data_IF_390647033710
#
_entry.id   IF_390647033710
#
_cell.length_a   1.000
_cell.length_b   1.000
_cell.length_c   1.000
_cell.angle_alpha   90.00
_cell.angle_beta   90.00
_cell.angle_gamma   90.00
#
_symmetry.space_group_name_H-M   'P 1'
#
loop_
_entity.id
_entity.type
_entity.pdbx_description
1 polymer ?
#
# COMPACT_ATOMS: atom_id res chain seq x y z
N UNK A 1 58.60 3.86 45.41
CA UNK A 1 59.84 3.98 44.73
C UNK A 1 59.52 2.47 44.16
N UNK A 2 59.27 2.82 42.90
CA UNK A 2 59.23 1.93 41.55
C UNK A 2 58.60 0.77 41.60
N UNK A 3 57.96 -0.16 40.81
CA UNK A 3 57.64 -1.33 39.60
C UNK A 3 57.13 -0.53 38.67
N UNK A 4 58.06 -0.55 37.76
CA UNK A 4 57.06 -0.12 36.34
C UNK A 4 56.78 -1.67 35.99
N UNK A 5 55.51 -1.61 35.42
CA UNK A 5 55.06 -3.05 35.11
C UNK A 5 54.87 -2.09 32.95
N UNK A 6 55.92 -2.74 32.84
CA UNK A 6 55.68 -2.92 31.16
C UNK A 6 55.13 -4.12 30.45
N UNK A 7 53.97 -2.58 29.72
CA UNK A 7 53.16 -4.13 28.48
C UNK A 7 53.47 -3.46 27.42
N UNK A 8 54.67 -4.58 26.91
CA UNK A 8 54.44 -4.62 25.20
C UNK A 8 53.41 -4.89 24.69
N UNK A 9 52.64 -4.00 24.30
CA UNK A 9 51.31 -4.82 23.36
C UNK A 9 52.32 -4.60 21.90
N UNK A 10 51.95 -6.32 21.64
CA UNK A 10 52.19 -6.85 20.36
C UNK A 10 50.98 -6.39 19.06
N UNK A 11 51.64 -6.50 18.64
CA UNK A 11 51.43 -5.95 16.79
C UNK A 11 50.86 -6.97 16.08
N UNK A 12 49.36 -7.43 16.38
CA UNK A 12 49.20 -8.63 15.61
C UNK A 12 48.24 -7.78 14.22
N UNK A 13 48.55 -7.85 13.28
CA UNK A 13 47.78 -7.64 12.20
C UNK A 13 46.80 -8.49 11.94
N UNK A 14 45.52 -8.29 12.30
CA UNK A 14 44.39 -9.56 11.58
C UNK A 14 43.77 -8.87 10.72
N UNK A 15 44.17 -9.59 9.60
CA UNK A 15 43.82 -9.12 7.68
C UNK A 15 42.32 -8.61 7.29
N UNK A 16 42.48 -7.63 7.12
CA UNK A 16 41.74 -7.48 5.54
C UNK A 16 40.98 -8.31 4.96
N UNK A 17 40.19 -9.52 5.67
CA UNK A 17 38.95 -9.98 4.31
C UNK A 17 38.18 -9.10 4.24
N UNK A 18 38.46 -8.44 3.27
CA UNK A 18 37.02 -7.01 2.80
C UNK A 18 36.48 -8.19 1.97
N UNK A 19 35.65 -9.51 2.40
CA UNK A 19 34.28 -9.47 1.39
C UNK A 19 33.48 -8.06 1.42
N UNK A 20 33.78 -7.92 0.21
CA UNK A 20 32.70 -6.86 -0.64
C UNK A 20 31.81 -7.44 -0.69
N UNK A 21 30.79 -8.04 0.64
CA UNK A 21 29.32 -7.98 0.15
C UNK A 21 28.69 -6.87 -0.29
N UNK A 22 28.47 -6.88 -1.97
CA UNK A 22 27.27 -5.82 -2.38
C UNK A 22 26.14 -6.09 -1.65
N UNK A 23 26.10 -5.22 -0.50
CA UNK A 23 24.97 -4.82 -0.50
C UNK A 23 23.77 -4.51 -1.36
N UNK A 24 22.88 -4.92 -1.87
CA UNK A 24 21.92 -4.60 -3.01
C UNK A 24 21.43 -3.83 -1.92
N UNK A 25 20.08 -3.22 -2.51
CA UNK A 25 19.54 -2.12 -1.58
C UNK A 25 18.62 -3.15 -0.65
N UNK A 26 18.80 -3.08 0.50
CA UNK A 26 18.39 -3.73 1.94
C UNK A 26 17.00 -3.41 1.29
N UNK A 27 16.24 -4.66 0.82
CA UNK A 27 14.43 -3.58 0.61
C UNK A 27 13.93 -3.84 2.00
N UNK A 28 13.46 -2.36 2.57
CA UNK A 28 13.28 -1.94 3.64
C UNK A 28 11.36 -3.28 3.02
N UNK A 29 11.36 -4.13 4.34
CA UNK A 29 10.12 -4.64 4.54
C UNK A 29 9.30 -3.76 5.00
N UNK A 30 7.99 -3.46 4.61
CA UNK A 30 6.63 -2.76 5.34
C UNK A 30 6.41 -3.33 6.37
N UNK A 31 6.57 -3.11 7.49
CA UNK A 31 6.08 -4.23 8.49
C UNK A 31 5.04 -3.18 9.29
N UNK A 32 3.75 -4.21 8.55
CA UNK A 32 2.32 -3.47 9.37
C UNK A 32 1.50 -4.08 10.20
N UNK A 33 1.37 -3.37 11.49
CA UNK A 33 0.43 -4.16 12.58
C UNK A 33 -1.09 -4.64 12.19
N UNK A 34 -2.00 -3.76 11.28
CA UNK A 34 -3.02 -3.22 11.20
C UNK A 34 -3.32 -2.77 9.54
N UNK A 35 -4.72 -3.02 9.37
CA UNK A 35 -5.00 -2.80 8.01
C UNK A 35 -6.55 -2.92 8.12
N UNK A 36 -7.41 -1.64 7.08
CA UNK A 36 -8.28 -1.81 7.19
C UNK A 36 -9.01 -1.86 5.72
N UNK A 37 -9.95 -2.49 5.03
CA UNK A 37 -10.56 -2.51 4.09
C UNK A 37 -12.29 -2.25 3.64
N UNK A 38 -12.12 -1.27 3.48
CA UNK A 38 -13.55 -0.58 3.54
C UNK A 38 -14.39 0.01 1.75
N UNK A 39 -15.10 -0.55 1.14
CA UNK A 39 -14.94 -0.11 -0.46
C UNK A 39 -15.74 0.94 -0.21
N UNK A 40 -17.15 1.10 0.53
CA UNK A 40 -18.61 2.08 1.14
C UNK A 40 -18.34 2.71 2.01
N UNK A 41 -18.78 3.83 1.78
CA UNK A 41 -18.77 5.35 2.96
C UNK A 41 -17.41 5.11 3.72
N UNK A 42 -16.55 5.23 3.18
CA UNK A 42 -15.30 5.19 3.54
C UNK A 42 -14.76 6.56 3.71
N UNK A 43 -15.33 7.79 5.10
CA UNK A 43 -15.29 8.91 5.25
C UNK A 43 -13.40 8.95 5.62
N UNK A 44 -12.80 9.78 5.01
CA UNK A 44 -11.37 10.45 4.79
C UNK A 44 -10.96 10.78 6.90
N UNK A 45 -11.90 11.74 6.90
CA UNK A 45 -11.83 12.14 8.73
C UNK A 45 -11.81 10.78 9.65
N UNK A 46 -12.50 9.67 9.15
CA UNK A 46 -12.47 8.77 10.06
C UNK A 46 -11.23 8.00 9.87
N UNK A 47 -10.85 7.68 8.38
CA UNK A 47 -9.87 6.70 8.42
C UNK A 47 -8.66 7.28 8.97
N UNK A 48 -8.78 8.75 9.07
CA UNK A 48 -7.22 9.07 9.53
C UNK A 48 -7.13 8.90 11.08
N UNK A 49 -8.39 8.64 11.72
CA UNK A 49 -8.76 8.84 13.19
C UNK A 49 -8.38 7.55 13.84
N UNK A 50 -8.44 6.61 12.79
CA UNK A 50 -8.97 5.06 12.79
C UNK A 50 -7.60 4.81 13.64
N UNK A 51 -6.49 4.56 12.85
CA UNK A 51 -5.34 3.90 13.68
C UNK A 51 -4.68 3.03 13.16
N UNK A 52 -5.33 2.90 11.82
CA UNK A 52 -4.43 1.69 10.91
C UNK A 52 -3.46 2.39 10.20
N UNK A 53 -2.25 1.25 10.10
CA UNK A 53 -1.11 1.39 9.27
C UNK A 53 -1.43 1.65 8.00
N UNK A 54 -2.44 1.10 7.42
CA UNK A 54 -3.09 0.74 5.77
C UNK A 54 -4.01 0.74 5.59
N UNK A 55 -5.12 1.39 4.78
CA UNK A 55 -6.25 1.09 4.44
C UNK A 55 -6.67 1.01 2.98
N UNK A 56 -7.74 0.08 2.29
CA UNK A 56 -7.86 -0.36 1.28
C UNK A 56 -8.83 0.34 0.91
N UNK A 57 -9.07 1.26 0.22
CA UNK A 57 -10.85 2.01 -0.34
C UNK A 57 -11.20 2.60 -1.51
N UNK A 58 -11.97 2.73 -1.86
CA UNK A 58 -12.08 2.55 -3.33
C UNK A 58 -11.77 4.07 -3.72
N UNK A 59 -11.55 4.28 -5.00
CA UNK A 59 -10.84 5.74 -5.56
C UNK A 59 -12.16 7.05 -5.68
N UNK A 60 -13.06 6.10 -4.99
CA UNK A 60 -14.21 7.28 -5.29
C UNK A 60 -15.50 6.96 -4.03
N UNK A 61 -16.31 7.61 -3.54
CA UNK A 61 -17.41 7.70 -2.19
C UNK A 61 -18.48 7.02 -2.67
N UNK A 62 -18.70 6.80 -3.77
CA UNK A 62 -19.88 6.02 -4.61
C UNK A 62 -19.57 4.90 -5.94
N UNK A 63 -17.97 4.98 -6.31
CA UNK A 63 -17.56 4.21 -6.97
C UNK A 63 -17.81 4.86 -8.28
N UNK A 64 -18.13 6.13 -8.52
CA UNK A 64 -18.59 7.21 -10.08
C UNK A 64 -17.35 8.28 -10.05
N UNK A 65 -17.20 8.48 -10.91
CA UNK A 65 -16.23 9.58 -11.60
C UNK A 65 -16.68 10.87 -10.60
N UNK A 66 -17.77 11.19 -10.43
CA UNK A 66 -18.03 12.60 -9.92
C UNK A 66 -17.81 12.32 -8.34
N UNK A 67 -17.90 11.08 -7.73
CA UNK A 67 -17.96 10.55 -6.37
C UNK A 67 -16.06 11.11 -6.25
N UNK A 68 -14.98 10.76 -6.52
CA UNK A 68 -13.60 10.49 -6.83
C UNK A 68 -13.58 11.41 -5.52
N UNK A 69 -12.79 10.86 -4.61
CA UNK A 69 -11.93 11.58 -3.66
C UNK A 69 -10.78 12.84 -4.28
N UNK A 70 -10.75 13.50 -3.74
CA UNK A 70 -9.58 15.01 -4.57
C UNK A 70 -8.24 14.94 -3.59
N UNK A 71 -7.33 14.67 -4.34
CA UNK A 71 -5.99 14.94 -3.67
C UNK A 71 -5.93 15.50 -1.61
N UNK A 72 -6.53 16.53 -1.54
CA UNK A 72 -6.77 17.02 -0.28
C UNK A 72 -7.10 16.00 0.79
N UNK A 73 -7.96 15.02 0.35
CA UNK A 73 -9.03 14.44 1.15
C UNK A 73 -8.26 13.09 1.44
N UNK A 74 -7.10 12.52 0.36
CA UNK A 74 -6.51 11.36 0.54
C UNK A 74 -5.14 11.80 1.34
N UNK A 75 -4.69 12.60 1.06
CA UNK A 75 -3.35 13.50 1.56
C UNK A 75 -3.61 13.58 3.21
N UNK A 76 -4.60 13.82 3.95
CA UNK A 76 -5.66 14.09 4.77
C UNK A 76 -5.37 12.33 5.86
N UNK A 77 -5.46 11.27 4.79
CA UNK A 77 -5.08 9.95 5.74
C UNK A 77 -3.76 9.73 5.42
N UNK A 78 -3.06 9.87 4.62
CA UNK A 78 -1.83 9.73 4.33
C UNK A 78 -0.96 10.72 5.50
N UNK A 79 -1.17 11.99 6.05
CA UNK A 79 -0.57 12.77 6.80
C UNK A 79 -1.07 12.07 8.67
N UNK A 80 -1.74 11.43 8.78
CA UNK A 80 -2.02 10.78 10.16
C UNK A 80 -1.30 9.68 10.17
N UNK A 81 -0.22 9.36 9.58
CA UNK A 81 0.73 8.48 9.27
C UNK A 81 -0.44 6.66 8.56
N UNK A 82 -1.48 6.71 8.07
CA UNK A 82 -2.01 5.30 7.28
C UNK A 82 -1.90 5.46 6.11
N UNK A 83 -1.46 4.42 5.10
CA UNK A 83 -1.04 4.39 3.86
C UNK A 83 -2.58 4.03 3.37
N UNK A 84 -2.80 4.74 2.68
CA UNK A 84 -4.12 4.53 1.53
C UNK A 84 -3.93 4.16 0.17
N UNK A 85 -4.67 3.00 0.32
CA UNK A 85 -4.66 2.02 -1.15
C UNK A 85 -5.78 2.25 -1.95
N UNK A 86 -5.65 2.35 -3.40
CA UNK A 86 -6.57 2.33 -4.12
C UNK A 86 -7.32 0.86 -4.35
N UNK A 87 -8.67 0.38 -4.54
CA UNK A 87 -8.90 -0.60 -4.80
C UNK A 87 -9.27 -0.88 -6.36
N UNK A 88 -8.79 -1.62 -7.06
CA UNK A 88 -8.88 -1.96 -8.46
C UNK A 88 -9.37 -3.13 -9.09
N UNK A 89 -10.75 -3.14 -9.47
CA UNK A 89 -10.95 -4.79 -10.42
C UNK A 89 -10.32 -4.98 -11.43
N UNK A 90 -9.50 -5.90 -11.67
CA UNK A 90 -9.16 -6.48 -13.22
C UNK A 90 -9.58 -7.45 -13.47
N UNK A 91 -10.33 -8.40 -12.93
CA UNK A 91 -11.21 -9.26 -13.64
C UNK A 91 -12.18 -9.80 -13.89
N UNK A 92 -13.23 -8.30 -13.52
CA UNK A 92 -14.56 -8.19 -13.77
C UNK A 92 -14.90 -6.68 -14.34
N UNK A 93 -15.44 -6.30 -15.20
CA UNK A 93 -15.66 -5.24 -15.85
C UNK A 93 -17.24 -4.74 -14.99
N UNK A 94 -17.24 -3.74 -14.20
CA UNK A 94 -18.03 -2.98 -13.47
C UNK A 94 -18.60 -1.74 -14.33
N UNK A 95 -20.41 -1.80 -14.35
CA UNK A 95 -20.97 -1.18 -15.59
C UNK A 95 -21.84 0.02 -14.74
N UNK A 96 -20.89 0.48 -13.34
CA UNK A 96 -20.81 1.85 -13.05
C UNK A 96 -19.78 2.60 -13.29
N UNK A 97 -18.51 2.33 -13.48
CA UNK A 97 -17.21 2.69 -13.72
C UNK A 97 -17.65 3.82 -14.80
N UNK A 98 -16.17 5.09 -14.91
CA UNK A 98 -16.17 5.54 -16.38
C UNK A 98 -15.58 5.19 -17.31
N UNK A 99 -15.02 3.90 -17.14
CA UNK A 99 -14.58 3.06 -18.55
C UNK A 99 -15.97 2.02 -19.16
N UNK A 100 -16.71 2.25 -18.28
CA UNK A 100 -17.95 1.83 -19.37
C UNK A 100 -18.89 2.46 -19.69
N UNK A 101 -18.97 2.15 -21.36
CA UNK A 101 -19.69 2.25 -22.73
C UNK A 101 -21.10 1.40 -22.69
N UNK A 102 -22.12 2.52 -23.08
CA UNK A 102 -23.63 1.61 -22.91
C UNK A 102 -23.60 0.77 -24.91
N UNK A 103 -22.62 1.48 -25.59
CA UNK A 103 -22.49 0.46 -26.62
C UNK A 103 -21.82 -1.17 -26.39
N UNK A 104 -20.55 -0.90 -25.40
CA UNK A 104 -19.90 -2.37 -24.70
C UNK A 104 -21.29 -3.04 -24.20
N UNK A 105 -22.55 -2.96 -23.99
CA UNK A 105 -23.66 -3.99 -23.31
C UNK A 105 -24.21 -4.30 -25.17
N UNK A 106 -24.30 -3.89 -25.84
CA UNK A 106 -24.68 -4.19 -27.51
C UNK A 106 -23.83 -5.02 -28.49
N UNK A 107 -22.56 -4.94 -28.07
CA UNK A 107 -21.24 -5.53 -29.17
C UNK A 107 -20.56 -6.80 -28.38
N UNK A 108 -21.20 -7.06 -27.07
CA UNK A 108 -20.34 -8.38 -26.25
C UNK A 108 -21.11 -9.40 -25.76
N UNK A 109 -21.47 -10.08 -26.97
CA UNK A 109 -21.78 -11.81 -26.67
C UNK A 109 -21.33 -12.88 -26.40
N UNK A 110 -19.68 -12.50 -26.82
CA UNK A 110 -18.98 -13.37 -26.67
C UNK A 110 -17.93 -13.32 -25.88
N UNK A 111 -17.26 -13.98 -24.06
CA UNK A 111 -16.31 -14.02 -23.51
C UNK A 111 -17.12 -12.99 -22.29
N UNK A 112 -18.55 -13.02 -21.75
CA UNK A 112 -19.07 -12.28 -20.78
C UNK A 112 -19.39 -13.61 -19.83
N UNK A 113 -18.81 -13.67 -18.57
CA UNK A 113 -19.85 -14.50 -17.97
C UNK A 113 -21.30 -14.19 -17.36
N UNK A 114 -21.84 -15.19 -17.16
CA UNK A 114 -23.32 -14.55 -16.35
C UNK A 114 -23.37 -13.23 -14.89
N UNK A 115 -24.37 -12.42 -15.02
CA UNK A 115 -24.12 -11.38 -14.12
C UNK A 115 -24.24 -12.14 -12.91
N UNK A 116 -22.96 -11.72 -12.15
CA UNK A 116 -23.35 -12.57 -10.48
C UNK A 116 -24.18 -11.47 -10.12
N UNK A 117 -25.59 -12.03 -9.85
CA UNK A 117 -26.80 -11.56 -9.68
C UNK A 117 -27.03 -11.37 -8.23
N UNK A 118 -26.01 -11.76 -7.15
CA UNK A 118 -26.30 -11.20 -5.88
C UNK A 118 -26.40 -10.17 -5.64
N UNK A 119 -27.48 -9.60 -4.78
CA UNK A 119 -27.87 -8.29 -4.21
C UNK A 119 -26.65 -7.80 -3.47
N UNK A 120 -26.28 -6.37 -3.97
CA UNK A 120 -25.02 -5.69 -3.56
C UNK A 120 -25.17 -5.47 -2.32
N UNK A 121 -24.14 -5.57 -1.16
CA UNK A 121 -24.33 -5.01 0.43
C UNK A 121 -24.49 -3.37 0.06
#
# INVERSE_FOLDING_TARGET
MNAIKSTLILLALVGLSGCLSGAGPAGTTLQLKSWGYQLQNADPDTLAAAGFDLVVIDYSRDGSEAGRYTRAKIEEIANSGTIPIAYISIGEAEDYRFYWRAESRKRISVGRSPRNSLPRP
#
